data_IF_652726917559
#
_entry.id   IF_652726917559
#
_cell.length_a   1.000
_cell.length_b   1.000
_cell.length_c   1.000
_cell.angle_alpha   90.00
_cell.angle_beta   90.00
_cell.angle_gamma   90.00
#
_symmetry.space_group_name_H-M   'P 1'
#
loop_
_entity.id
_entity.type
_entity.pdbx_description
1 polymer ?
#
# COMPACT_ATOMS: atom_id res chain seq x y z
N UNK A 1 13.50 5.21 -16.62
CA UNK A 1 13.22 3.88 -16.30
C UNK A 1 12.83 2.93 -16.65
N UNK A 2 13.15 2.04 -16.05
CA UNK A 2 13.05 0.27 -17.22
C UNK A 2 11.39 0.38 -18.21
N UNK A 3 11.18 -0.47 -18.42
CA UNK A 3 9.59 -0.68 -19.31
C UNK A 3 9.71 -2.18 -18.38
N UNK A 4 8.07 -1.92 -17.56
CA UNK A 4 8.05 -3.14 -16.88
C UNK A 4 7.35 -4.09 -17.83
N UNK A 5 7.75 -5.48 -18.08
CA UNK A 5 6.89 -6.19 -18.82
C UNK A 5 6.10 -6.73 -17.73
N UNK A 6 4.62 -7.23 -18.64
CA UNK A 6 3.56 -7.42 -18.18
C UNK A 6 3.81 -8.49 -16.93
N UNK A 7 4.33 -9.55 -16.53
CA UNK A 7 4.58 -10.56 -15.68
C UNK A 7 4.60 -9.49 -14.44
N UNK A 8 5.62 -8.60 -14.67
CA UNK A 8 6.15 -7.93 -13.03
C UNK A 8 5.02 -7.14 -12.85
N UNK A 9 4.06 -6.61 -13.74
CA UNK A 9 2.90 -6.27 -13.30
C UNK A 9 1.72 -6.67 -12.14
N UNK A 10 1.28 -7.87 -12.68
CA UNK A 10 0.41 -9.06 -12.21
C UNK A 10 1.21 -9.20 -10.53
N UNK A 11 2.60 -9.47 -10.63
CA UNK A 11 3.21 -10.00 -9.70
C UNK A 11 3.04 -8.67 -8.56
N UNK A 12 3.17 -7.15 -9.22
CA UNK A 12 3.00 -6.18 -8.26
C UNK A 12 1.80 -5.43 -7.73
N UNK A 13 0.63 -6.20 -8.49
CA UNK A 13 -1.06 -6.41 -8.14
C UNK A 13 -0.82 -6.97 -6.85
N UNK A 14 -0.66 -8.59 -7.28
CA UNK A 14 -0.30 -9.46 -5.88
C UNK A 14 -0.35 -9.27 -5.26
N UNK A 15 1.14 -8.56 -4.59
CA UNK A 15 1.77 -8.19 -3.97
C UNK A 15 0.62 -6.54 -2.75
N UNK A 16 0.38 -5.98 -3.94
CA UNK A 16 -0.27 -4.81 -3.65
C UNK A 16 -1.53 -4.99 -2.64
N UNK A 17 -2.46 -6.30 -3.42
CA UNK A 17 -3.19 -7.30 -2.87
C UNK A 17 -3.27 -7.42 -1.61
N UNK A 18 -1.93 -8.32 -1.84
CA UNK A 18 -1.48 -9.19 -0.07
C UNK A 18 -1.88 -7.70 1.04
N UNK A 19 -0.79 -6.58 0.39
CA UNK A 19 -0.60 -5.24 1.35
C UNK A 19 -1.87 -4.56 1.92
N UNK A 20 -3.17 -4.43 0.80
CA UNK A 20 -4.47 -4.12 1.28
C UNK A 20 -4.99 -4.96 2.36
N UNK A 21 -4.89 -6.41 2.21
CA UNK A 21 -5.86 -7.39 3.19
C UNK A 21 -4.56 -7.14 4.66
N UNK A 22 -3.64 -6.87 4.40
CA UNK A 22 -2.47 -6.93 5.83
C UNK A 22 -3.41 -5.80 6.89
N UNK A 23 -3.48 -4.29 5.89
CA UNK A 23 -3.76 -3.33 6.64
C UNK A 23 -5.67 -3.15 6.54
N UNK A 24 -6.61 -3.49 6.19
CA UNK A 24 -7.42 -3.70 6.77
C UNK A 24 -7.64 -4.41 7.97
N UNK A 25 -6.66 -5.87 8.06
CA UNK A 25 -7.24 -6.27 9.63
C UNK A 25 -6.43 -5.59 10.46
N UNK A 26 -5.17 -4.91 10.35
CA UNK A 26 -4.78 -3.94 11.35
C UNK A 26 -5.38 -2.71 11.66
N UNK A 27 -6.57 -2.47 10.56
CA UNK A 27 -7.02 -0.89 11.18
C UNK A 27 -7.79 -1.24 12.33
N UNK A 28 -8.67 -2.63 11.55
CA UNK A 28 -9.97 -3.27 12.19
C UNK A 28 -9.48 -3.04 13.71
N UNK A 29 -8.40 -4.25 13.86
CA UNK A 29 -7.42 -4.34 15.04
C UNK A 29 -7.35 -3.49 16.02
N UNK A 30 -6.91 -2.45 15.64
CA UNK A 30 -6.83 -1.33 16.27
C UNK A 30 -8.44 -0.31 16.68
N UNK A 31 -8.95 -0.45 15.80
CA UNK A 31 -10.22 0.74 16.16
C UNK A 31 -10.76 -0.10 17.85
N UNK A 32 -10.17 -1.72 18.21
CA UNK A 32 -10.77 -2.62 19.25
C UNK A 32 -9.89 -2.18 21.13
N UNK A 33 -8.77 -1.36 20.58
CA UNK A 33 -7.80 -1.26 21.24
C UNK A 33 -7.68 0.00 21.35
N UNK A 34 -9.11 0.60 22.83
CA UNK A 34 -8.69 2.06 23.17
C UNK A 34 -8.30 2.97 23.86
N UNK A 35 -7.14 2.22 24.67
CA UNK A 35 -6.56 2.54 25.71
C UNK A 35 -5.09 3.21 25.80
N UNK A 36 -4.61 3.99 25.13
CA UNK A 36 -3.61 4.93 25.55
C UNK A 36 -3.28 6.33 24.71
N UNK A 37 -2.54 7.02 24.37
CA UNK A 37 -2.60 8.81 24.42
C UNK A 37 -2.29 8.87 23.09
N UNK A 38 -0.58 8.68 22.37
CA UNK A 38 -0.28 9.53 21.44
C UNK A 38 0.48 8.12 20.41
N UNK A 39 1.23 7.91 20.84
CA UNK A 39 1.62 5.88 19.72
C UNK A 39 0.50 5.42 19.29
N UNK A 40 -0.59 4.96 19.66
CA UNK A 40 -1.08 4.29 18.98
C UNK A 40 -1.85 5.30 17.78
N UNK A 41 -2.23 6.79 18.09
CA UNK A 41 -2.29 7.60 17.24
C UNK A 41 -1.70 7.59 15.95
N UNK A 42 0.13 7.65 15.91
CA UNK A 42 0.28 8.02 15.39
C UNK A 42 0.71 6.59 14.21
N UNK A 43 0.63 5.60 14.75
CA UNK A 43 0.50 3.91 14.10
C UNK A 43 -0.65 3.56 13.59
N UNK A 44 -1.89 4.33 14.25
CA UNK A 44 -2.97 4.10 13.67
C UNK A 44 -3.44 4.94 11.61
N UNK A 45 -2.75 6.27 12.13
CA UNK A 45 -2.55 7.27 10.94
C UNK A 45 -1.98 6.40 10.17
N UNK A 46 -0.67 6.04 10.48
CA UNK A 46 0.24 5.06 9.30
C UNK A 46 -0.57 3.88 8.79
N UNK A 47 -1.31 3.43 9.59
CA UNK A 47 -2.23 2.03 9.25
C UNK A 47 -3.27 2.73 7.71
N UNK A 48 -3.35 3.66 8.20
CA UNK A 48 -5.04 4.02 7.37
C UNK A 48 -4.26 4.66 6.27
N UNK A 49 -3.31 5.89 6.48
CA UNK A 49 -2.44 5.96 5.39
C UNK A 49 -2.29 4.92 4.81
N UNK A 50 -1.10 3.65 4.70
CA UNK A 50 -0.93 2.95 3.96
C UNK A 50 -1.76 2.26 3.31
N UNK A 51 -3.12 1.84 3.96
CA UNK A 51 -4.33 1.06 3.36
C UNK A 51 -4.81 2.08 2.39
N UNK A 52 -5.22 3.60 2.60
CA UNK A 52 -5.78 4.23 1.27
C UNK A 52 -4.57 4.31 -0.12
N UNK A 53 -3.04 4.05 0.02
CA UNK A 53 -2.28 4.31 -0.61
C UNK A 53 -1.98 3.04 -1.39
N UNK A 54 -2.36 1.83 -0.47
CA UNK A 54 -2.19 0.51 -1.48
C UNK A 54 -3.57 0.63 -2.00
N UNK A 55 -4.44 0.93 -1.65
CA UNK A 55 -6.10 0.77 -2.61
C UNK A 55 -5.66 1.67 -3.37
N UNK A 56 -5.19 2.79 -3.72
CA UNK A 56 -4.89 3.50 -4.93
C UNK A 56 -4.05 2.99 -5.72
N UNK A 57 -3.14 2.56 -5.18
CA UNK A 57 -2.03 2.07 -6.13
C UNK A 57 -2.50 0.83 -6.88
N UNK A 58 -2.92 -0.31 -6.04
CA UNK A 58 -4.00 -1.67 -6.48
C UNK A 58 -5.36 -0.88 -7.93
N UNK A 59 -5.81 0.07 -7.65
CA UNK A 59 -6.74 0.39 -8.60
C UNK A 59 -5.88 1.40 -9.51
N UNK A 60 -5.23 2.24 -9.52
CA UNK A 60 -4.31 2.46 -10.84
C UNK A 60 -3.67 1.25 -11.33
N UNK A 61 -2.79 0.32 -10.74
CA UNK A 61 -2.48 -1.29 -11.21
C UNK A 61 -3.52 -1.69 -12.16
N UNK A 62 -5.00 -1.62 -11.35
CA UNK A 62 -5.96 -2.63 -12.31
C UNK A 62 -6.39 -1.65 -14.02
N UNK A 63 -6.35 -0.13 -13.83
CA UNK A 63 -7.02 0.71 -14.89
C UNK A 63 -5.81 0.23 -15.59
N UNK A 64 -4.74 0.48 -15.20
CA UNK A 64 -2.81 0.37 -16.07
C UNK A 64 -3.16 -1.59 -16.84
N UNK A 65 -3.96 -2.37 -16.88
CA UNK A 65 -4.18 -3.38 -17.39
C UNK A 65 -4.80 -3.13 -18.41
N UNK A 66 -5.86 -2.07 -18.55
CA UNK A 66 -6.91 -1.84 -19.63
C UNK A 66 -6.89 -0.89 -20.37
N UNK A 67 -5.64 -0.11 -19.88
CA UNK A 67 -5.48 1.37 -20.85
C UNK A 67 -4.60 0.49 -22.33
N UNK A 68 -4.67 0.89 -23.33
CA UNK A 68 -3.98 0.91 -24.51
C UNK A 68 -2.49 0.88 -24.38
N UNK A 69 -1.78 0.36 -24.88
CA UNK A 69 0.27 0.90 -24.34
C UNK A 69 0.38 1.85 -25.11
N UNK A 70 -0.06 3.05 -24.33
CA UNK A 70 0.77 4.09 -24.88
C UNK A 70 1.81 4.18 -23.55
N UNK A 71 3.22 4.14 -24.51
CA UNK A 71 4.46 4.15 -23.77
C UNK A 71 4.66 5.52 -22.83
N UNK A 72 3.94 6.02 -22.39
CA UNK A 72 4.04 6.82 -21.05
C UNK A 72 4.65 6.53 -19.65
N UNK A 73 5.91 6.81 -19.30
CA UNK A 73 6.69 6.33 -18.10
C UNK A 73 5.78 6.82 -17.10
N UNK A 74 4.62 7.48 -17.13
CA UNK A 74 3.77 8.48 -16.47
C UNK A 74 2.66 7.63 -15.30
N UNK A 75 2.22 6.54 -16.52
CA UNK A 75 1.32 5.88 -15.67
C UNK A 75 2.50 4.96 -14.84
N UNK A 76 3.17 4.27 -14.97
CA UNK A 76 4.03 3.35 -13.85
C UNK A 76 4.28 4.43 -12.37
N UNK A 77 4.84 5.23 -13.15
CA UNK A 77 5.15 6.31 -11.89
C UNK A 77 3.77 6.26 -10.53
N UNK A 78 2.88 6.50 -11.59
CA UNK A 78 1.31 6.79 -10.46
C UNK A 78 0.82 5.32 -9.98
N UNK A 79 1.31 4.25 -10.12
CA UNK A 79 1.43 2.97 -9.58
C UNK A 79 2.25 2.87 -8.18
N UNK A 80 3.37 3.29 -8.93
CA UNK A 80 4.42 3.49 -8.07
C UNK A 80 4.86 3.92 -6.94
N UNK A 81 4.57 5.31 -6.78
CA UNK A 81 4.43 6.62 -5.89
C UNK A 81 3.61 5.59 -4.72
N UNK A 82 2.25 5.31 -5.01
CA UNK A 82 1.49 5.16 -3.20
C UNK A 82 1.64 3.80 -3.44
N UNK A 83 2.58 3.02 -3.78
CA UNK A 83 2.72 1.40 -3.43
C UNK A 83 3.82 1.61 -2.46
N UNK A 84 4.67 2.46 -3.24
CA UNK A 84 6.02 2.98 -1.76
C UNK A 84 5.59 3.23 -0.80
N UNK A 85 4.91 4.03 -0.91
CA UNK A 85 4.82 4.76 0.31
C UNK A 85 3.21 3.77 1.34
N UNK A 86 2.45 2.84 0.43
CA UNK A 86 2.16 1.98 0.93
C UNK A 86 3.50 0.83 1.67
N UNK A 87 4.29 0.45 1.08
CA UNK A 87 5.22 -0.54 1.73
C UNK A 87 6.04 0.36 2.96
N UNK A 88 7.01 1.59 2.90
CA UNK A 88 7.05 2.24 4.08
C UNK A 88 6.24 2.20 5.08
N UNK A 89 4.78 2.36 5.27
CA UNK A 89 3.65 2.06 5.99
C UNK A 89 4.08 0.84 6.75
N UNK A 90 4.17 0.15 5.60
CA UNK A 90 3.95 -1.88 6.42
C UNK A 90 5.24 -1.69 6.93
N UNK A 91 6.19 -1.41 6.27
CA UNK A 91 7.87 -0.97 7.38
C UNK A 91 7.94 -0.58 9.04
N UNK A 92 7.03 0.53 8.28
CA UNK A 92 6.70 1.31 9.78
C UNK A 92 5.82 0.76 11.23
N UNK A 93 4.86 -0.19 10.74
CA UNK A 93 4.51 -1.18 11.40
C UNK A 93 4.74 -2.45 11.53
N UNK A 94 5.83 -2.95 10.73
CA UNK A 94 6.16 -4.16 11.29
C UNK A 94 7.56 -3.81 12.04
N UNK A 95 8.33 -2.92 11.97
CA UNK A 95 8.98 -2.32 13.22
C UNK A 95 8.90 -1.83 14.77
N UNK A 96 7.27 -1.19 14.92
CA UNK A 96 6.27 -1.47 15.74
C UNK A 96 6.19 -2.23 16.50
N UNK A 97 5.67 -3.87 15.94
CA UNK A 97 5.71 -4.86 16.71
C UNK A 97 7.42 -5.29 17.29
N UNK A 98 8.16 -4.67 17.11
CA UNK A 98 9.78 -5.40 17.55
C UNK A 98 9.45 -5.06 19.44
N UNK A 99 8.33 -3.47 19.43
CA UNK A 99 8.71 -2.89 20.53
C UNK A 99 7.21 -3.32 21.59
N UNK A 100 6.26 -3.84 21.02
CA UNK A 100 5.09 -4.48 21.71
C UNK A 100 5.51 -5.76 22.59
#
# INVERSE_FOLDING_TARGET
>A
MRPMPSADMVSLISFLAVLLIFFSIDVRSRETAASDPWHVQVFGWTSRLGGISTALALALGWVDLFLPDENSPIHVAFVAVPGSVAVLCAIVLGLEMLWQ
#
